data_IF_364916953270
#
_entry.id   IF_364916953270
#
_cell.length_a   1.000
_cell.length_b   1.000
_cell.length_c   1.000
_cell.angle_alpha   90.00
_cell.angle_beta   90.00
_cell.angle_gamma   90.00
#
_symmetry.space_group_name_H-M   'P 1'
#
loop_
_entity.id
_entity.type
_entity.pdbx_description
1 polymer ?
#
# COMPACT_ATOMS: atom_id res chain seq x y z
N UNK A 1 15.01 -52.41 -4.22
CA UNK A 1 15.52 -52.49 -2.90
C UNK A 1 14.76 -51.06 -2.37
N UNK A 2 13.31 -50.97 -2.10
CA UNK A 2 12.51 -49.62 -1.12
C UNK A 2 13.52 -49.51 -0.34
N UNK A 3 13.85 -48.44 -0.29
CA UNK A 3 14.16 -47.72 0.74
C UNK A 3 12.80 -46.68 1.45
N UNK A 4 12.10 -46.89 2.10
CA UNK A 4 11.07 -46.63 2.59
C UNK A 4 11.39 -44.87 3.16
N UNK A 5 10.92 -43.93 3.06
CA UNK A 5 10.04 -43.27 4.23
C UNK A 5 10.56 -42.13 5.30
N UNK A 6 10.77 -41.16 4.67
CA UNK A 6 11.06 -40.17 5.56
C UNK A 6 9.89 -38.97 5.77
N UNK A 7 9.16 -39.36 6.41
CA UNK A 7 7.88 -38.43 6.44
C UNK A 7 8.23 -37.87 8.14
N UNK A 8 8.97 -36.71 7.98
CA UNK A 8 8.69 -35.86 9.10
C UNK A 8 8.70 -33.97 8.93
N UNK A 9 7.82 -33.15 8.44
CA UNK A 9 7.47 -31.87 8.05
C UNK A 9 9.27 -30.73 8.37
N UNK A 10 8.90 -31.19 9.54
CA UNK A 10 10.18 -30.40 10.26
C UNK A 10 11.70 -30.32 10.25
N UNK A 11 11.94 -31.31 9.08
CA UNK A 11 13.47 -31.30 8.60
C UNK A 11 13.79 -31.16 7.11
N UNK A 12 12.51 -30.45 6.36
CA UNK A 12 12.34 -29.77 4.86
C UNK A 12 12.36 -28.60 5.27
N UNK A 13 12.29 -27.38 6.75
CA UNK A 13 12.70 -26.46 6.56
C UNK A 13 14.17 -26.11 7.15
N UNK A 14 14.89 -27.14 8.02
CA UNK A 14 16.32 -26.49 8.27
C UNK A 14 16.71 -26.90 6.98
N UNK A 15 16.65 -28.09 6.16
CA UNK A 15 17.53 -27.88 4.54
C UNK A 15 17.53 -26.59 4.16
N UNK A 16 16.44 -25.93 3.76
CA UNK A 16 15.96 -25.01 2.98
C UNK A 16 17.22 -23.70 3.59
N UNK A 17 16.84 -23.51 5.07
CA UNK A 17 17.59 -22.40 5.60
C UNK A 17 19.32 -22.47 5.09
N UNK A 18 19.32 -23.95 5.33
CA UNK A 18 21.06 -24.06 5.04
C UNK A 18 21.79 -24.07 3.88
N UNK A 19 20.63 -23.92 2.51
CA UNK A 19 20.90 -23.43 1.23
C UNK A 19 21.19 -22.56 1.33
N UNK A 20 20.49 -21.12 1.95
CA UNK A 20 20.36 -19.92 2.16
C UNK A 20 22.29 -19.37 2.57
N UNK A 21 23.10 -20.08 2.54
CA UNK A 21 24.28 -20.01 3.82
C UNK A 21 25.60 -19.88 3.18
N UNK A 22 25.20 -20.77 1.59
CA UNK A 22 27.07 -20.67 0.75
C UNK A 22 26.67 -20.25 -0.66
N UNK A 23 25.55 -19.23 -0.98
CA UNK A 23 26.40 -18.43 -2.35
C UNK A 23 26.97 -17.26 -1.50
N UNK A 24 28.44 -17.49 -2.58
CA UNK A 24 29.22 -15.89 -2.21
C UNK A 24 28.56 -15.64 -3.07
N UNK A 25 28.51 -14.04 -2.77
CA UNK A 25 28.68 -13.02 -3.72
C UNK A 25 28.50 -11.73 -3.76
N UNK A 26 30.02 -11.28 -2.31
CA UNK A 26 30.07 -10.02 -1.94
C UNK A 26 30.87 -9.16 -2.88
N UNK A 27 29.88 -8.69 -3.46
CA UNK A 27 29.81 -7.61 -4.99
C UNK A 27 29.94 -6.58 -4.31
N UNK A 28 30.97 -5.61 -3.53
CA UNK A 28 31.24 -4.66 -3.07
C UNK A 28 31.62 -3.60 -4.40
N UNK A 29 30.87 -2.73 -5.18
CA UNK A 29 31.01 -1.85 -6.23
C UNK A 29 31.09 -0.40 -5.17
N UNK A 30 32.67 0.19 -4.95
CA UNK A 30 32.80 1.15 -4.94
C UNK A 30 33.25 1.98 -5.96
N UNK A 31 32.18 3.22 -6.13
CA UNK A 31 32.42 4.17 -7.18
C UNK A 31 31.41 4.13 -8.47
N UNK A 32 30.52 5.09 -8.55
CA UNK A 32 29.64 5.74 -9.85
C UNK A 32 28.42 6.21 -9.00
N UNK A 33 28.25 7.56 -8.31
CA UNK A 33 26.91 8.34 -8.50
C UNK A 33 26.05 8.14 -10.26
N UNK A 34 25.18 7.18 -10.22
CA UNK A 34 24.10 7.17 -11.05
C UNK A 34 23.05 6.36 -10.91
N UNK A 35 22.70 5.94 -9.65
CA UNK A 35 21.22 5.44 -9.43
C UNK A 35 19.68 6.77 -9.31
N UNK A 36 18.78 6.89 -9.19
CA UNK A 36 17.94 7.49 -9.10
C UNK A 36 18.07 7.65 -7.53
N UNK A 37 18.11 8.92 -7.06
CA UNK A 37 18.05 8.99 -5.88
C UNK A 37 16.31 8.68 -4.70
N UNK A 38 15.67 8.53 -5.28
CA UNK A 38 14.33 7.84 -5.05
C UNK A 38 14.90 5.81 -4.23
N UNK A 39 15.61 4.91 -5.13
CA UNK A 39 16.21 3.96 -4.56
C UNK A 39 16.71 3.74 -3.62
N UNK A 40 17.13 4.22 -2.25
CA UNK A 40 18.15 3.80 -1.05
C UNK A 40 16.96 4.62 0.05
N UNK A 41 15.95 4.06 0.29
CA UNK A 41 15.03 3.42 1.53
C UNK A 41 15.92 2.83 2.58
N UNK A 42 16.16 3.40 4.00
CA UNK A 42 16.83 2.21 4.61
C UNK A 42 15.82 1.53 5.08
N UNK A 43 16.19 0.41 4.88
CA UNK A 43 15.83 -1.55 5.45
C UNK A 43 15.94 -1.54 6.72
N UNK A 44 14.60 -1.76 7.66
CA UNK A 44 14.24 -1.55 8.79
C UNK A 44 13.66 -1.44 9.91
N UNK A 45 13.23 -2.15 11.17
CA UNK A 45 12.33 -2.12 11.62
C UNK A 45 12.16 -0.98 12.23
N UNK A 46 13.08 -0.01 11.88
CA UNK A 46 12.69 1.68 12.71
C UNK A 46 12.39 2.43 11.39
N UNK A 47 12.75 1.97 10.83
CA UNK A 47 12.07 3.23 9.62
C UNK A 47 10.59 3.58 9.38
N UNK A 48 10.48 4.88 9.09
CA UNK A 48 9.26 5.77 9.42
C UNK A 48 8.68 4.67 8.08
N UNK A 49 7.49 4.82 8.17
CA UNK A 49 6.28 4.14 6.92
C UNK A 49 6.51 5.61 5.85
N UNK A 50 6.53 5.32 4.90
CA UNK A 50 6.08 6.52 3.63
C UNK A 50 4.52 6.05 3.58
N UNK A 51 3.90 7.40 3.58
CA UNK A 51 2.40 7.42 3.80
C UNK A 51 2.18 8.18 2.39
N UNK A 52 1.56 7.20 1.08
CA UNK A 52 1.38 7.81 -0.44
C UNK A 52 -0.08 8.01 0.07
N UNK A 53 -0.94 9.64 0.01
CA UNK A 53 -2.25 9.88 0.03
C UNK A 53 -2.85 10.03 -1.51
N UNK A 54 -3.61 9.47 -1.98
CA UNK A 54 -4.51 9.53 -3.20
C UNK A 54 -6.27 9.65 -3.31
N UNK A 55 -5.83 10.55 -3.55
CA UNK A 55 -7.52 11.63 -3.47
C UNK A 55 -7.98 11.83 -4.67
N UNK A 56 -9.35 10.83 -5.55
CA UNK A 56 -9.91 11.28 -6.67
C UNK A 56 -10.93 12.53 -6.41
N UNK A 57 -11.21 13.63 -7.29
CA UNK A 57 -12.11 14.55 -7.70
C UNK A 57 -13.43 14.05 -8.14
N UNK A 58 -14.86 14.04 -7.36
CA UNK A 58 -15.84 14.42 -7.89
C UNK A 58 -16.40 12.82 -8.08
N UNK A 59 -15.58 11.66 -7.42
CA UNK A 59 -15.72 10.35 -7.36
C UNK A 59 -16.96 9.81 -6.39
N UNK A 60 -17.75 9.32 -6.91
CA UNK A 60 -18.80 8.80 -5.84
C UNK A 60 -18.38 7.27 -5.43
N UNK A 61 -19.47 6.91 -4.25
CA UNK A 61 -19.10 6.03 -3.84
C UNK A 61 -19.20 4.34 -4.57
N UNK A 62 -20.35 4.78 -5.52
CA UNK A 62 -20.91 3.45 -6.24
C UNK A 62 -19.77 3.39 -7.64
N UNK A 63 -18.80 4.49 -7.86
CA UNK A 63 -18.20 4.07 -9.24
C UNK A 63 -17.29 3.28 -9.08
N UNK A 64 -17.24 2.43 -8.04
CA UNK A 64 -15.86 1.65 -7.83
C UNK A 64 -16.19 -0.50 -8.33
N UNK A 65 -15.60 -1.03 -8.96
CA UNK A 65 -15.52 -2.23 -9.31
C UNK A 65 -16.05 -3.04 -7.64
N UNK A 66 -15.26 -2.86 -6.68
CA UNK A 66 -14.89 -3.70 -5.89
C UNK A 66 -16.22 -2.85 -5.13
N UNK A 67 -16.88 -1.82 -5.23
CA UNK A 67 -17.83 -1.36 -4.58
C UNK A 67 -19.44 -1.87 -5.02
N UNK A 68 -19.14 -2.74 -6.14
CA UNK A 68 -20.48 -3.63 -6.94
C UNK A 68 -20.62 -2.93 -8.24
N UNK A 69 -20.15 -1.91 -9.03
CA UNK A 69 -20.58 -1.05 -9.83
C UNK A 69 -20.85 -1.73 -11.12
N UNK A 70 -21.86 -2.18 -12.08
CA UNK A 70 -22.37 -2.94 -12.64
C UNK A 70 -21.36 -2.63 -14.04
N UNK A 71 -20.25 -1.60 -14.57
CA UNK A 71 -19.94 -1.50 -15.91
C UNK A 71 -18.74 -0.46 -15.72
N UNK A 72 -18.08 -0.38 -14.06
CA UNK A 72 -17.14 0.34 -14.42
C UNK A 72 -15.93 -0.49 -13.92
N UNK A 73 -14.75 -0.96 -14.46
CA UNK A 73 -13.63 -1.40 -14.29
C UNK A 73 -12.56 -1.16 -13.86
N UNK A 74 -12.04 -1.17 -12.37
CA UNK A 74 -11.16 -0.61 -11.58
C UNK A 74 -10.26 -1.73 -10.81
N UNK A 75 -9.65 -2.51 -11.92
CA UNK A 75 -8.83 -3.83 -11.38
C UNK A 75 -7.50 -3.74 -10.86
N UNK A 76 -7.13 -2.01 -10.62
CA UNK A 76 -5.95 -2.13 -9.66
C UNK A 76 -6.38 -1.40 -8.41
N UNK A 77 -7.48 -0.84 -8.20
CA UNK A 77 -8.31 -0.28 -6.93
C UNK A 77 -8.88 -1.55 -6.07
N UNK A 78 -9.77 -2.55 -7.01
CA UNK A 78 -10.24 -3.60 -6.66
C UNK A 78 -9.36 -4.54 -5.98
N UNK A 79 -8.03 -4.64 -6.59
CA UNK A 79 -7.06 -5.53 -5.89
C UNK A 79 -6.55 -4.91 -4.82
N UNK A 80 -6.49 -3.63 -4.79
CA UNK A 80 -5.86 -2.53 -3.44
C UNK A 80 -6.68 -3.12 -2.61
N UNK A 81 -7.89 -2.95 -2.71
CA UNK A 81 -9.27 -3.02 -1.63
C UNK A 81 -9.21 -4.33 -1.22
N UNK A 82 -9.20 -5.76 -1.68
CA UNK A 82 -8.82 -7.31 -1.48
C UNK A 82 -7.52 -7.19 -0.36
N UNK A 83 -6.39 -6.64 -0.69
CA UNK A 83 -5.08 -6.36 -0.01
C UNK A 83 -5.21 -5.24 1.32
N UNK A 84 -6.31 -4.69 1.58
CA UNK A 84 -6.43 -3.42 2.39
C UNK A 84 -7.61 -3.70 3.51
N UNK A 85 -7.69 -2.47 4.22
CA UNK A 85 -8.72 -2.95 5.36
C UNK A 85 -9.48 -1.98 4.62
N UNK A 86 -10.95 -1.97 4.21
CA UNK A 86 -11.89 -1.24 3.45
C UNK A 86 -13.12 -0.79 4.17
N UNK A 87 -13.00 0.22 3.79
CA UNK A 87 -14.40 1.63 4.56
C UNK A 87 -14.98 1.73 3.92
N UNK A 88 -16.25 0.87 4.00
CA UNK A 88 -17.82 0.81 2.57
C UNK A 88 -18.49 1.93 3.10
N UNK A 89 -18.06 2.78 4.66
CA UNK A 89 -19.22 3.94 5.52
C UNK A 89 -18.66 4.99 6.08
N UNK A 90 -17.72 5.66 4.43
CA UNK A 90 -16.90 6.96 5.04
C UNK A 90 -18.28 8.05 3.96
N UNK A 91 -17.71 9.07 4.97
CA UNK A 91 -18.54 10.29 4.74
C UNK A 91 -17.98 11.40 4.52
N UNK A 92 -18.13 12.56 3.45
CA UNK A 92 -17.63 13.85 3.35
C UNK A 92 -18.13 14.82 4.19
N UNK A 93 -17.74 15.86 5.39
CA UNK A 93 -18.59 16.82 5.97
C UNK A 93 -19.02 17.72 4.82
N UNK A 94 -18.79 18.17 3.63
CA UNK A 94 -19.17 18.99 3.18
C UNK A 94 -19.16 18.68 1.42
N UNK A 95 -20.29 18.19 0.64
CA UNK A 95 -20.16 17.37 -1.18
C UNK A 95 -19.36 18.79 -1.47
N UNK A 96 -18.13 19.61 -1.27
CA UNK A 96 -18.18 20.60 -2.20
C UNK A 96 -16.38 20.34 -2.20
N UNK A 97 -15.95 20.41 -3.28
CA UNK A 97 -14.12 19.97 -3.63
C UNK A 97 -13.44 20.70 -2.78
N UNK A 98 -13.52 22.35 -2.29
CA UNK A 98 -12.54 23.00 -1.55
C UNK A 98 -12.89 22.76 -0.52
N UNK A 99 -14.03 22.81 0.27
CA UNK A 99 -14.41 22.57 1.69
C UNK A 99 -14.01 21.05 2.41
N UNK A 100 -14.18 19.93 1.28
CA UNK A 100 -14.06 18.90 1.69
C UNK A 100 -12.21 18.57 1.63
N UNK A 101 -11.77 19.30 1.14
CA UNK A 101 -9.85 19.24 0.46
C UNK A 101 -9.53 19.83 2.15
N UNK A 102 -10.40 21.31 2.39
CA UNK A 102 -9.91 21.94 3.58
C UNK A 102 -10.16 21.03 5.17
N UNK A 103 -10.87 20.29 4.82
CA UNK A 103 -11.35 19.35 6.01
C UNK A 103 -10.46 18.40 6.14
N UNK A 104 -9.82 17.13 5.28
CA UNK A 104 -9.11 16.98 5.01
C UNK A 104 -7.51 17.14 5.35
N UNK A 105 -7.21 18.26 5.11
CA UNK A 105 -5.86 19.03 5.76
C UNK A 105 -5.97 19.55 7.02
N UNK A 106 -6.75 20.06 7.16
CA UNK A 106 -6.97 20.77 8.21
C UNK A 106 -7.64 20.04 10.11
N UNK A 107 -8.38 18.91 9.18
CA UNK A 107 -8.82 17.80 10.25
C UNK A 107 -9.94 18.42 11.00
N UNK A 108 -10.12 19.50 10.49
CA UNK A 108 -11.44 20.34 11.42
C UNK A 108 -12.52 20.37 10.33
N UNK A 109 -14.06 20.60 10.78
CA UNK A 109 -15.10 20.61 9.93
C UNK A 109 -15.64 22.24 9.33
N UNK A 110 -16.09 22.19 8.39
CA UNK A 110 -16.09 23.29 7.88
C UNK A 110 -16.42 24.69 8.38
N UNK A 111 -17.28 24.17 9.72
CA UNK A 111 -18.05 25.36 10.65
C UNK A 111 -16.90 26.10 11.07
N UNK A 112 -15.41 25.22 11.43
CA UNK A 112 -14.70 25.41 11.88
C UNK A 112 -13.24 26.17 11.35
N UNK A 113 -13.29 25.75 10.35
CA UNK A 113 -12.37 25.87 9.67
C UNK A 113 -12.50 27.77 8.03
N UNK A 114 -14.13 27.68 8.18
CA UNK A 114 -14.61 28.86 7.49
C UNK A 114 -14.48 28.63 6.17
N UNK A 115 -13.96 27.24 5.67
CA UNK A 115 -14.33 27.26 4.28
C UNK A 115 -15.73 26.65 3.59
N UNK A 116 -16.80 27.03 3.45
CA UNK A 116 -17.67 26.54 3.21
C UNK A 116 -18.59 26.79 1.74
N UNK A 117 -17.31 27.60 1.14
CA UNK A 117 -17.30 27.91 -0.71
C UNK A 117 -16.82 27.18 -1.75
N UNK A 118 -16.82 27.09 -2.68
CA UNK A 118 -15.96 26.97 -3.96
C UNK A 118 -15.30 28.45 -4.40
N UNK A 119 -15.94 29.39 -4.34
CA UNK A 119 -15.43 30.48 -4.71
C UNK A 119 -14.37 31.14 -4.54
#
# INVERSE_FOLDING_TARGET
>A
MVASGFKHPRLKWLIFVLLAWLAPQAVVEVGGYGGPLWAQSPSGADRQPDIVFVIADDQAWSDYGFMGHPHIETPQLDRLAQESLLFTRGYVPSSLCRPSLATIISGLYPHQHGIVGND
#
